data_IF_456866236634
#
_entry.id   IF_456866236634
#
_cell.length_a   1.000
_cell.length_b   1.000
_cell.length_c   1.000
_cell.angle_alpha   90.00
_cell.angle_beta   90.00
_cell.angle_gamma   90.00
#
_symmetry.space_group_name_H-M   'P 1'
#
loop_
_entity.id
_entity.type
_entity.pdbx_description
1 polymer ?
#
# COMPACT_ATOMS: atom_id res chain seq x y z
N UNK A 1 -14.96 1.99 -7.68
CA UNK A 1 -13.94 0.88 -7.40
C UNK A 1 -12.31 0.46 -6.92
N UNK A 2 -11.12 2.15 -6.93
CA UNK A 2 -10.49 2.01 -6.60
C UNK A 2 -10.29 1.90 -5.01
N UNK A 3 -11.36 2.59 -3.94
CA UNK A 3 -11.02 2.44 -2.78
C UNK A 3 -11.85 1.41 -2.44
N UNK A 4 -12.25 0.55 -2.90
CA UNK A 4 -13.33 -1.04 -2.17
C UNK A 4 -11.89 -1.36 -2.49
N UNK A 5 -11.25 -1.65 -3.84
CA UNK A 5 -9.90 -2.62 -3.95
C UNK A 5 -9.22 -2.39 -3.07
N UNK A 6 -9.24 -1.09 -2.55
CA UNK A 6 -7.71 -0.94 -1.61
C UNK A 6 -8.42 -1.22 -0.22
N UNK A 7 -9.51 -1.01 0.42
CA UNK A 7 -9.90 -1.13 1.47
C UNK A 7 -10.09 -3.14 1.77
N UNK A 8 -9.94 -3.96 0.31
CA UNK A 8 -10.27 -5.14 0.33
C UNK A 8 -8.85 -5.89 0.78
N UNK A 9 -7.84 -4.83 0.59
CA UNK A 9 -6.25 -5.09 0.64
C UNK A 9 -6.08 -5.67 2.26
N UNK A 10 -4.73 -6.88 2.67
CA UNK A 10 -4.83 -6.67 3.68
C UNK A 10 -3.80 -5.33 4.24
N UNK A 11 -4.23 -5.21 5.74
CA UNK A 11 -3.15 -3.66 6.33
C UNK A 11 -2.17 -3.75 5.89
N UNK A 12 -1.31 -5.07 5.54
CA UNK A 12 -0.47 -4.96 5.97
C UNK A 12 0.57 -4.21 4.17
N UNK A 13 -0.04 -3.91 3.49
CA UNK A 13 -0.18 -3.89 1.75
C UNK A 13 -0.96 -2.51 1.86
N UNK A 14 -2.10 -2.73 2.45
CA UNK A 14 -2.68 -1.42 2.51
C UNK A 14 -2.08 -0.21 3.19
N UNK A 15 -1.97 -0.26 4.43
CA UNK A 15 -1.26 1.14 5.01
C UNK A 15 -0.40 1.58 4.14
N UNK A 16 0.78 0.93 4.19
CA UNK A 16 1.71 1.67 3.70
C UNK A 16 1.52 2.32 1.85
N UNK A 17 0.04 1.48 1.61
CA UNK A 17 -0.12 2.25 0.22
C UNK A 17 -1.21 3.82 0.75
N UNK A 18 -1.50 3.89 1.44
CA UNK A 18 -1.83 5.17 2.28
C UNK A 18 -1.51 5.70 2.72
N UNK A 19 -0.46 5.50 3.19
CA UNK A 19 0.51 6.78 4.22
C UNK A 19 1.50 7.00 2.90
N UNK A 20 1.92 6.37 1.91
CA UNK A 20 2.63 6.96 0.34
C UNK A 20 1.69 7.96 0.18
N UNK A 21 0.50 7.81 -0.86
CA UNK A 21 0.17 8.00 -1.92
C UNK A 21 -1.30 8.93 -1.38
N UNK A 22 -1.76 9.06 -0.19
CA UNK A 22 -2.64 9.71 -0.04
C UNK A 22 -2.42 11.09 1.31
N UNK A 23 -1.39 10.54 1.85
CA UNK A 23 -0.49 11.32 3.21
C UNK A 23 0.92 12.04 2.45
N UNK A 24 1.04 11.18 1.27
CA UNK A 24 2.79 11.85 0.27
C UNK A 24 3.87 11.42 1.83
N UNK A 25 3.85 10.21 2.74
CA UNK A 25 5.15 10.50 3.34
C UNK A 25 6.26 9.64 2.49
N UNK A 26 7.47 10.11 3.05
CA UNK A 26 8.36 9.28 2.60
C UNK A 26 8.91 7.86 3.17
N UNK A 27 9.40 7.07 2.06
CA UNK A 27 9.63 5.88 2.81
C UNK A 27 10.11 5.81 4.62
N UNK A 28 10.67 6.19 4.33
CA UNK A 28 11.72 6.14 5.92
C UNK A 28 10.33 6.89 7.32
N UNK A 29 9.65 7.75 7.18
CA UNK A 29 8.54 8.30 7.86
C UNK A 29 7.71 6.92 8.31
N UNK A 30 7.23 6.26 6.67
CA UNK A 30 6.15 5.21 6.91
C UNK A 30 6.70 4.18 7.87
N UNK A 31 8.69 4.05 7.29
CA UNK A 31 9.12 3.17 8.32
C UNK A 31 8.98 3.34 9.47
N UNK A 32 8.49 4.50 10.18
CA UNK A 32 9.11 4.43 11.45
C UNK A 32 7.46 4.55 12.08
N UNK A 33 6.76 4.99 11.46
CA UNK A 33 5.51 5.18 11.51
C UNK A 33 4.28 3.36 11.80
N UNK A 34 4.95 2.90 11.09
CA UNK A 34 4.71 1.20 10.92
C UNK A 34 5.69 0.34 11.60
N UNK A 35 6.81 0.91 12.30
CA UNK A 35 7.57 0.14 13.22
C UNK A 35 8.64 -1.36 12.20
N UNK A 36 8.59 -1.03 11.20
CA UNK A 36 8.99 -1.79 10.39
C UNK A 36 9.91 -1.59 9.00
N UNK A 37 11.22 -2.65 8.91
CA UNK A 37 12.11 -1.69 7.93
C UNK A 37 11.57 -1.21 6.79
N UNK A 38 12.52 0.00 6.07
CA UNK A 38 12.50 0.61 5.02
C UNK A 38 12.32 -0.15 3.85
N UNK A 39 12.95 -1.28 3.74
CA UNK A 39 13.30 -2.14 2.75
C UNK A 39 11.87 -2.96 2.93
N UNK A 40 10.98 -3.61 4.29
CA UNK A 40 9.74 -3.73 4.23
C UNK A 40 8.96 -2.94 3.19
N UNK A 41 9.04 -1.97 3.57
CA UNK A 41 7.62 -0.77 3.13
C UNK A 41 7.56 -0.36 1.22
N UNK A 42 9.24 -0.50 1.31
CA UNK A 42 9.41 -1.14 -0.66
C UNK A 42 8.52 -1.68 -1.17
N UNK A 43 8.77 -3.38 -0.24
CA UNK A 43 8.30 -4.34 -0.77
C UNK A 43 6.95 -4.29 -0.61
N UNK A 44 6.07 -4.06 0.60
CA UNK A 44 4.82 -3.69 0.81
C UNK A 44 4.29 -3.13 -0.33
N UNK A 45 4.78 -2.13 -0.66
CA UNK A 45 4.35 -0.82 -2.09
C UNK A 45 4.41 -1.65 -3.15
N UNK A 46 5.00 -2.47 -3.25
CA UNK A 46 5.82 -2.94 -4.69
C UNK A 46 3.68 -4.30 -4.81
N UNK A 47 4.34 -4.97 -3.90
CA UNK A 47 3.24 -6.09 -3.83
C UNK A 47 1.77 -5.81 -3.68
N UNK A 48 1.39 -4.80 -2.51
CA UNK A 48 -0.14 -4.17 -2.52
C UNK A 48 0.01 -3.45 -4.08
N UNK A 49 0.52 -2.76 -5.13
CA UNK A 49 0.32 -2.14 -6.32
C UNK A 49 -0.39 -3.43 -6.79
N UNK A 50 0.51 -4.24 -6.99
CA UNK A 50 -0.02 -5.28 -8.12
C UNK A 50 -0.96 -5.87 -7.82
N UNK A 51 -1.48 -6.34 -6.07
CA UNK A 51 -2.32 -6.66 -5.78
C UNK A 51 -3.57 -5.57 -6.22
N UNK A 52 -3.87 -4.41 -6.00
CA UNK A 52 -4.68 -2.94 -6.53
C UNK A 52 -5.01 -3.52 -7.65
N UNK A 53 -3.53 -3.72 -8.73
CA UNK A 53 -3.90 -3.76 -9.92
C UNK A 53 -5.07 -4.65 -10.78
N UNK A 54 -4.65 -6.05 -9.91
CA UNK A 54 -5.27 -7.82 -9.98
C UNK A 54 -6.68 -6.86 -9.77
N UNK A 55 -7.14 -6.31 -8.79
CA UNK A 55 -8.74 -5.93 -7.99
C UNK A 55 -9.05 -4.82 -8.88
N UNK A 56 -8.85 -4.13 -9.39
CA UNK A 56 -9.30 -2.80 -10.44
C UNK A 56 -9.57 -3.34 -11.64
N UNK A 57 -8.82 -4.05 -11.78
CA UNK A 57 -8.57 -4.68 -13.33
C UNK A 57 -9.86 -5.97 -13.73
N UNK A 58 -10.05 -6.26 -12.10
CA UNK A 58 -11.02 -7.79 -12.43
C UNK A 58 -12.48 -7.05 -12.67
N UNK A 59 -12.47 -5.73 -12.98
CA UNK A 59 -14.20 -5.23 -13.02
C UNK A 59 -14.53 -4.80 -14.39
N UNK A 60 -13.77 -4.31 -15.27
CA UNK A 60 -13.87 -4.39 -17.14
C UNK A 60 -14.54 -5.57 -17.50
#
# INVERSE_FOLDING_TARGET
>A
KVRQALAALPYSYRAPLVLRFYNDLPYQEISQILAIPEGTVKTRIHRGKAMLKERVGEGA
#
